data_IF_678938204487
#
_entry.id   IF_678938204487
#
_cell.length_a   1.000
_cell.length_b   1.000
_cell.length_c   1.000
_cell.angle_alpha   90.00
_cell.angle_beta   90.00
_cell.angle_gamma   90.00
#
_symmetry.space_group_name_H-M   'P 1'
#
loop_
_entity.id
_entity.type
_entity.pdbx_description
1 polymer ?
#
# COMPACT_ATOMS: atom_id res chain seq x y z
N UNK A 1 -14.57 -16.44 15.73
CA UNK A 1 -13.16 -16.63 15.91
C UNK A 1 -12.67 -16.10 14.99
N UNK A 2 -12.93 -15.11 15.39
CA UNK A 2 -11.68 -13.68 13.95
C UNK A 2 -10.56 -14.41 13.74
N UNK A 3 -10.17 -15.27 12.76
CA UNK A 3 -8.83 -15.26 12.27
C UNK A 3 -8.09 -14.09 12.20
N UNK A 4 -7.30 -13.46 12.66
CA UNK A 4 -6.09 -12.86 12.08
C UNK A 4 -5.60 -13.31 11.21
N UNK A 5 -5.50 -13.80 9.74
CA UNK A 5 -4.86 -14.00 8.26
C UNK A 5 -3.72 -13.51 8.65
N UNK A 6 -2.59 -14.12 9.61
CA UNK A 6 -1.09 -14.10 9.35
C UNK A 6 -1.05 -13.41 8.04
N UNK A 7 -0.47 -11.88 8.42
CA UNK A 7 0.28 -11.12 7.34
C UNK A 7 1.37 -11.99 6.63
N UNK A 8 1.07 -12.81 5.35
CA UNK A 8 1.85 -13.03 4.56
C UNK A 8 2.46 -11.88 4.38
N UNK A 9 3.50 -12.09 4.65
CA UNK A 9 4.86 -12.35 4.02
C UNK A 9 5.50 -12.13 2.79
N UNK A 10 4.55 -11.04 1.79
CA UNK A 10 4.64 -10.72 0.49
C UNK A 10 6.18 -9.38 0.85
N UNK A 11 7.19 -9.80 1.54
CA UNK A 11 8.30 -8.60 1.78
C UNK A 11 8.76 -8.91 0.22
N UNK A 12 8.84 -9.29 -0.82
CA UNK A 12 9.23 -9.66 -2.30
C UNK A 12 9.54 -7.72 -2.44
N UNK A 13 10.26 -6.82 -1.66
CA UNK A 13 10.95 -5.62 -1.78
C UNK A 13 10.29 -4.92 -3.22
N UNK A 14 10.45 -3.47 -2.04
CA UNK A 14 11.21 -2.48 -3.02
C UNK A 14 10.33 -1.00 -2.90
N UNK A 15 8.71 -0.62 -1.74
CA UNK A 15 7.81 0.29 -2.12
C UNK A 15 7.98 1.18 -0.78
N UNK A 16 8.61 2.08 -0.86
CA UNK A 16 8.46 3.19 0.25
C UNK A 16 7.52 4.10 0.05
N UNK A 17 6.84 4.41 1.14
CA UNK A 17 6.00 5.53 1.22
C UNK A 17 6.73 6.82 0.84
N UNK A 18 5.95 7.63 0.11
CA UNK A 18 6.34 8.64 -0.34
C UNK A 18 6.46 9.84 0.63
N UNK A 19 5.40 9.55 1.61
CA UNK A 19 4.91 10.38 2.51
C UNK A 19 6.60 10.76 3.61
N UNK A 20 6.60 9.47 3.81
CA UNK A 20 7.90 9.27 5.05
C UNK A 20 9.13 8.13 5.30
N UNK A 21 8.96 7.69 3.71
CA UNK A 21 9.97 7.12 3.36
C UNK A 21 9.65 5.74 4.06
N UNK A 22 8.88 5.04 4.76
CA UNK A 22 9.07 3.73 5.43
C UNK A 22 8.47 2.90 4.44
N UNK A 23 8.60 1.30 4.67
CA UNK A 23 8.00 0.15 3.84
C UNK A 23 6.86 0.40 3.44
N UNK A 24 5.97 -0.09 2.94
CA UNK A 24 4.54 -0.06 2.55
C UNK A 24 4.05 -1.64 2.29
N UNK A 25 2.85 -1.82 2.97
CA UNK A 25 2.37 -3.00 2.83
C UNK A 25 1.69 -3.02 1.71
N UNK A 26 1.58 -4.35 1.36
CA UNK A 26 0.69 -4.40 0.06
C UNK A 26 0.14 -5.94 0.62
N UNK A 27 -1.34 -5.83 0.16
CA UNK A 27 -2.36 -6.71 0.74
C UNK A 27 -3.28 -7.74 -0.63
N UNK A 28 -3.93 -8.57 -0.55
CA UNK A 28 -5.17 -8.95 -1.09
C UNK A 28 -5.96 -9.02 0.11
N UNK A 29 -7.07 -8.31 -0.43
CA UNK A 29 -8.44 -8.46 0.28
C UNK A 29 -9.42 -9.69 -0.54
N UNK A 30 -9.64 -10.28 0.43
CA UNK A 30 -10.43 -11.75 -0.36
C UNK A 30 -11.98 -11.63 -0.02
N UNK A 31 -12.53 -10.31 0.12
CA UNK A 31 -13.92 -10.03 0.14
C UNK A 31 -13.86 -9.27 -1.41
N UNK A 32 -13.35 -8.74 -1.81
CA UNK A 32 -13.84 -8.08 -2.83
C UNK A 32 -12.47 -8.46 -4.29
N UNK A 33 -11.87 -9.54 -3.67
CA UNK A 33 -10.78 -9.72 -4.66
C UNK A 33 -10.01 -8.66 -5.04
N UNK A 34 -9.96 -7.64 -4.44
CA UNK A 34 -9.07 -6.09 -4.43
C UNK A 34 -7.61 -6.11 -4.39
N UNK A 35 -7.18 -5.76 -4.07
CA UNK A 35 -5.86 -5.46 -3.88
C UNK A 35 -5.27 -4.14 -3.20
N UNK A 36 -4.93 -3.86 -1.97
CA UNK A 36 -4.61 -2.35 -1.01
C UNK A 36 -3.04 -2.50 -0.71
N UNK A 37 -2.85 -1.25 -0.49
CA UNK A 37 -1.38 -0.93 0.29
C UNK A 37 -1.58 -0.17 1.26
N UNK A 38 -0.65 -0.14 2.38
CA UNK A 38 -1.10 0.79 3.79
C UNK A 38 0.63 1.06 4.12
N UNK A 39 0.75 2.25 4.53
CA UNK A 39 2.42 2.36 4.78
C UNK A 39 1.87 2.05 6.49
N UNK A 40 3.29 1.14 6.88
CA UNK A 40 3.15 0.66 8.54
C UNK A 40 3.70 1.81 9.30
N UNK A 41 4.29 2.60 9.38
CA UNK A 41 3.75 3.75 10.11
C UNK A 41 3.02 4.48 10.54
N UNK A 42 3.28 4.23 11.84
CA UNK A 42 2.00 4.97 12.66
C UNK A 42 1.71 6.62 12.60
N UNK A 43 0.45 6.68 12.55
CA UNK A 43 0.09 8.48 11.81
C UNK A 43 0.51 9.04 10.35
N UNK A 44 1.17 7.78 9.58
CA UNK A 44 1.17 8.08 7.96
C UNK A 44 -0.24 7.72 7.35
N UNK A 45 -1.04 8.47 7.04
CA UNK A 45 -2.54 8.03 6.18
C UNK A 45 -2.16 8.04 4.74
N UNK A 46 -0.77 7.15 4.25
CA UNK A 46 -0.89 6.75 3.16
C UNK A 46 -1.49 5.35 2.66
N UNK A 47 -2.89 5.26 2.31
CA UNK A 47 -3.44 4.18 2.01
C UNK A 47 -3.66 4.18 0.21
N UNK A 48 -3.79 3.23 -0.26
CA UNK A 48 -4.24 3.12 -0.99
C UNK A 48 -5.34 1.59 -1.33
N UNK A 49 -6.62 1.75 -1.77
CA UNK A 49 -7.30 0.00 -2.23
C UNK A 49 -8.36 0.21 -3.14
N UNK A 50 -8.76 -0.69 -4.07
CA UNK A 50 -9.38 -1.21 -4.78
C UNK A 50 -8.47 -1.52 -6.08
N UNK A 51 -7.38 -1.96 -5.94
CA UNK A 51 -6.48 -2.37 -6.97
C UNK A 51 -6.87 -3.75 -7.91
N UNK A 52 -6.97 -3.60 -9.36
CA UNK A 52 -7.54 -4.87 -9.64
C UNK A 52 -6.48 -5.94 -9.71
N UNK A 53 -5.00 -5.33 -9.49
CA UNK A 53 -4.24 -6.47 -9.13
C UNK A 53 -2.91 -5.70 -8.22
N UNK A 54 -2.04 -6.49 -7.63
CA UNK A 54 -0.85 -6.29 -6.99
C UNK A 54 -0.12 -5.22 -7.85
N UNK A 55 0.03 -5.76 -8.90
CA UNK A 55 0.66 -4.83 -10.10
C UNK A 55 -0.11 -3.16 -9.83
N UNK A 56 -1.13 -3.23 -9.89
CA UNK A 56 -1.49 -1.86 -10.51
C UNK A 56 -1.87 -1.12 -9.07
N UNK A 57 -1.95 -1.60 -7.64
CA UNK A 57 -1.26 -1.61 -6.51
C UNK A 57 0.09 -0.86 -6.32
N UNK A 58 0.95 -1.69 -6.82
CA UNK A 58 1.90 -0.46 -7.05
C UNK A 58 2.38 0.54 -7.75
N UNK A 59 1.61 0.73 -8.76
CA UNK A 59 1.43 1.79 -9.82
C UNK A 59 1.37 2.84 -8.97
N UNK A 60 -0.13 2.80 -8.26
CA UNK A 60 -0.58 3.71 -7.09
C UNK A 60 0.29 4.29 -6.25
N UNK A 61 1.67 3.47 -5.86
CA UNK A 61 2.04 3.96 -4.85
C UNK A 61 3.13 5.22 -5.33
N UNK A 62 3.23 4.92 -6.37
CA UNK A 62 4.22 5.73 -7.26
C UNK A 62 3.54 6.56 -8.05
N UNK A 63 2.33 6.58 -8.05
CA UNK A 63 1.62 7.77 -8.80
C UNK A 63 0.96 8.71 -7.87
N UNK A 64 0.94 8.14 -6.64
CA UNK A 64 0.74 8.86 -5.14
C UNK A 64 1.91 9.77 -4.92
N UNK A 65 2.92 8.86 -4.84
CA UNK A 65 4.18 10.01 -4.94
C UNK A 65 4.45 11.33 -5.79
N UNK A 66 4.04 11.11 -7.10
CA UNK A 66 4.63 12.43 -8.33
C UNK A 66 3.34 13.06 -7.86
N UNK A 67 1.92 12.68 -7.53
CA UNK A 67 0.68 13.37 -7.13
C UNK A 67 1.12 14.51 -5.66
N UNK A 68 1.82 13.67 -4.50
CA UNK A 68 1.99 14.22 -3.44
C UNK A 68 3.51 15.09 -3.36
N UNK A 69 4.18 15.06 -4.26
CA UNK A 69 5.38 16.17 -4.40
C UNK A 69 5.23 17.16 -5.29
N UNK A 70 3.76 16.81 -6.29
CA UNK A 70 3.29 18.49 -7.27
C UNK A 70 2.76 19.48 -6.11
N UNK A 71 1.76 18.68 -5.40
CA UNK A 71 0.97 19.43 -3.74
C UNK A 71 1.91 20.19 -3.23
N UNK A 72 2.54 19.56 -2.59
CA UNK A 72 3.65 20.22 -1.48
C UNK A 72 4.98 21.00 -2.15
N UNK A 73 5.27 20.71 -3.35
CA UNK A 73 6.22 21.85 -4.21
C UNK A 73 5.68 23.13 -4.55
#
# INVERSE_FOLDING_TARGET
MTRSRDHAGDMRWGWTCPRCGTDVSVGRDSETETFWWKCTEDGCLAVGFGFASRRRARIAVRDYRERYQRIYR
#
